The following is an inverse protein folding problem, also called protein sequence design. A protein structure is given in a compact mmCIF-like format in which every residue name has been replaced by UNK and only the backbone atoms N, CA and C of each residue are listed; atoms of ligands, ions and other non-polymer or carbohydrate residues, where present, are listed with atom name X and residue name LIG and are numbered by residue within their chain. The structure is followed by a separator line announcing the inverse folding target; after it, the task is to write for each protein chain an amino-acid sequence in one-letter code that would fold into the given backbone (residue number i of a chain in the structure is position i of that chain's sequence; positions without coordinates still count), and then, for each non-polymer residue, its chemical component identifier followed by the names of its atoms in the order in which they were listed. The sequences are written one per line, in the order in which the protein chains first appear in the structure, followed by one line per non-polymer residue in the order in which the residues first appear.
data_IF_679752395853
#
_entry.id   IF_679752395853
#
_cell.length_a   1.000
_cell.length_b   1.000
_cell.length_c   1.000
_cell.angle_alpha   90.00
_cell.angle_beta   90.00
_cell.angle_gamma   90.00
#
_symmetry.space_group_name_H-M   'P 1'
#
loop_
_entity.id
_entity.type
_entity.pdbx_description
1 polymer ?
#
# COMPACT_ATOMS: atom_id res chain seq x y z
N UNK A 1 2.06 2.97 7.19
CA UNK A 1 1.68 3.99 6.33
C UNK A 1 0.29 3.55 5.86
N UNK A 2 -0.55 2.97 6.51
CA UNK A 2 -1.78 2.97 6.07
C UNK A 2 -2.62 3.60 7.54
N UNK A 3 -2.95 4.42 7.28
CA UNK A 3 -3.83 5.18 8.60
C UNK A 3 -5.06 4.49 8.77
N UNK A 4 -5.96 4.07 8.16
CA UNK A 4 -7.24 3.22 8.08
C UNK A 4 -7.85 2.79 6.98
N UNK A 5 -8.07 1.08 7.39
CA UNK A 5 -9.03 0.30 6.92
C UNK A 5 -10.34 0.81 6.33
N UNK A 6 -10.62 1.03 4.89
CA UNK A 6 -12.05 1.42 4.37
C UNK A 6 -12.69 -0.23 4.64
N UNK A 7 -12.11 -0.93 3.36
CA UNK A 7 -13.11 -2.02 2.96
C UNK A 7 -11.67 -3.31 3.25
N UNK A 8 -12.24 -4.65 3.66
CA UNK A 8 -11.44 -5.79 3.40
C UNK A 8 -12.57 -7.03 2.38
N UNK A 9 -12.32 -7.34 1.63
CA UNK A 9 -13.06 -8.42 0.92
C UNK A 9 -11.94 -9.73 1.35
N UNK A 10 -11.99 -10.22 2.07
CA UNK A 10 -10.83 -11.62 2.57
C UNK A 10 -10.70 -12.36 1.01
N UNK A 11 -8.80 -12.36 0.73
CA UNK A 11 -8.94 -13.06 -0.13
C UNK A 11 -9.14 -12.61 -1.47
N UNK A 12 -9.21 -11.33 -1.64
CA UNK A 12 -9.73 -10.52 -3.43
C UNK A 12 -8.73 -9.59 -2.98
N UNK A 13 -9.43 -8.32 -1.85
CA UNK A 13 -9.04 -7.15 -2.30
C UNK A 13 -8.64 -6.22 -0.82
N UNK A 14 -8.32 -5.29 -0.54
CA UNK A 14 -8.39 -4.04 0.70
C UNK A 14 -8.43 -2.99 0.00
N UNK A 15 -9.15 -2.16 0.41
CA UNK A 15 -9.11 -0.44 0.69
C UNK A 15 -8.72 0.29 1.90
N UNK A 16 -7.81 1.25 1.70
CA UNK A 16 -7.36 1.77 2.93
C UNK A 16 -7.28 3.73 2.62
N UNK A 17 -6.79 4.39 3.95
CA UNK A 17 -6.24 5.49 3.35
C UNK A 17 -4.63 5.69 4.11
N UNK A 18 -4.21 7.07 3.56
CA UNK A 18 -3.11 7.41 4.14
C UNK A 18 -3.54 9.28 4.23
N UNK A 19 -3.43 9.63 4.89
CA UNK A 19 -3.39 11.25 5.28
C UNK A 19 -1.75 11.58 4.72
N UNK A 20 -1.47 12.66 3.98
CA UNK A 20 -0.05 13.43 4.18
C UNK A 20 -0.10 14.38 5.40
N UNK A 21 0.77 14.16 6.45
CA UNK A 21 0.67 15.52 7.78
C UNK A 21 1.73 16.52 7.02
N UNK A 22 1.96 17.17 7.43
CA UNK A 22 3.31 18.29 8.02
C UNK A 22 4.42 17.79 8.64
N UNK A 23 3.28 16.95 9.76
CA UNK A 23 4.38 16.26 10.71
C UNK A 23 5.01 14.70 10.64
N UNK A 24 5.64 14.59 9.36
CA UNK A 24 5.68 13.06 8.93
C UNK A 24 7.35 13.34 8.51
N UNK A 25 8.07 12.55 8.82
CA UNK A 25 9.72 12.24 9.26
C UNK A 25 9.97 12.84 8.10
N UNK A 26 9.46 12.64 6.83
CA UNK A 26 10.33 12.84 5.28
C UNK A 26 9.60 13.96 4.21
N UNK A 27 9.35 14.70 5.25
CA UNK A 27 8.58 16.27 4.65
C UNK A 27 9.25 17.30 5.36
N UNK A 28 9.76 17.82 4.57
CA UNK A 28 10.69 19.15 5.25
C UNK A 28 9.89 20.48 4.76
N UNK A 29 10.48 21.85 4.78
CA UNK A 29 10.16 23.37 4.69
C UNK A 29 9.73 23.08 3.29
N UNK A 30 11.39 22.37 2.53
CA UNK A 30 11.57 22.81 1.28
C UNK A 30 10.90 22.04 0.17
N UNK A 31 10.42 20.64 1.45
CA UNK A 31 10.13 19.32 -0.01
C UNK A 31 8.60 18.75 1.14
N UNK A 32 7.86 19.11 0.40
CA UNK A 32 6.26 18.97 0.90
C UNK A 32 5.37 17.73 0.79
N UNK A 33 6.67 17.19 -0.53
CA UNK A 33 5.11 15.90 -1.14
C UNK A 33 5.74 14.55 -0.19
N UNK A 34 5.10 13.71 -0.57
CA UNK A 34 5.21 12.35 0.04
C UNK A 34 6.05 11.68 -1.00
N UNK A 35 7.22 10.80 -1.07
CA UNK A 35 8.00 9.70 -1.94
C UNK A 35 7.03 9.15 -2.84
N UNK A 36 7.16 9.11 -4.18
CA UNK A 36 6.62 7.98 -4.47
C UNK A 36 6.75 6.21 -4.11
N UNK A 37 7.92 5.88 -3.21
CA UNK A 37 8.26 4.81 -2.99
C UNK A 37 7.65 4.20 -1.75
N UNK A 38 7.36 5.58 -0.88
CA UNK A 38 6.56 5.19 0.51
C UNK A 38 5.21 4.93 0.19
N UNK A 39 4.64 5.36 -1.22
CA UNK A 39 3.58 4.60 -1.24
C UNK A 39 3.14 3.03 -1.91
N UNK A 40 4.12 3.62 -2.77
CA UNK A 40 4.70 1.96 -2.98
C UNK A 40 4.72 0.48 -1.32
N UNK A 41 4.97 1.24 -0.54
CA UNK A 41 5.19 0.45 0.27
C UNK A 41 3.80 0.21 1.31
N UNK A 42 3.09 1.66 1.15
CA UNK A 42 1.43 1.86 1.98
C UNK A 42 1.00 0.65 0.99
N UNK A 43 1.33 0.24 -0.12
CA UNK A 43 0.57 -0.86 -0.96
C UNK A 43 0.54 -2.06 -0.57
N UNK A 44 1.88 -2.31 -0.03
CA UNK A 44 2.79 -3.65 0.21
C UNK A 44 1.97 -3.82 1.70
N UNK A 45 2.06 -2.89 2.76
CA UNK A 45 1.24 -2.68 3.97
C UNK A 45 -0.07 -2.96 3.90
N UNK A 46 -0.44 -2.52 3.06
CA UNK A 46 -2.38 -2.81 2.97
C UNK A 46 -2.72 -3.83 2.16
N UNK A 47 -1.83 -4.94 1.47
CA UNK A 47 -1.89 -5.88 0.94
C UNK A 47 -1.76 -7.30 1.64
N UNK A 48 -0.91 -6.83 2.97
CA UNK A 48 -0.77 -8.01 3.88
C UNK A 48 -2.22 -8.13 4.69
N UNK A 49 -2.85 -7.08 4.72
CA UNK A 49 -4.34 -7.18 5.58
C UNK A 49 -5.37 -8.15 4.38
N UNK A 50 -5.12 -7.43 3.41
CA UNK A 50 -6.33 -8.62 2.57
C UNK A 50 -6.02 -9.67 2.53
N UNK A 51 -5.33 -11.16 3.15
CA UNK A 51 -4.96 -12.20 3.35
C UNK A 51 -4.81 -12.60 4.38
N UNK A 52 -4.96 -11.90 5.93
CA UNK A 52 -5.26 -12.28 7.12
C UNK A 52 -6.51 -12.97 7.09
N UNK A 53 -6.53 -14.39 7.69
CA UNK A 53 -7.50 -15.08 8.58
C UNK A 53 -6.18 -15.37 9.92
N UNK A 54 -7.18 -14.35 10.93
CA UNK A 54 -7.31 -14.36 12.35
C UNK A 54 -5.83 -14.27 12.92
N UNK A 55 -4.63 -14.48 12.29
CA UNK A 55 -3.54 -14.44 12.90
C UNK A 55 -2.73 -13.77 12.21
N UNK A 56 -2.40 -12.30 12.90
CA UNK A 56 -1.13 -10.82 12.50
C UNK A 56 -0.14 -11.63 12.42
N UNK A 57 0.16 -12.36 10.95
CA UNK A 57 1.96 -12.40 10.81
C UNK A 57 2.74 -11.19 10.10
N UNK A 58 3.58 -10.89 10.22
CA UNK A 58 4.49 -10.00 9.87
C UNK A 58 4.76 -10.24 8.46
N UNK A 59 4.15 -9.19 7.54
CA UNK A 59 4.35 -8.87 5.94
C UNK A 59 5.25 -8.31 5.57
N UNK A 60 6.35 -9.07 5.03
CA UNK A 60 7.37 -8.55 4.19
C UNK A 60 7.31 -8.19 2.38
N UNK A 61 7.51 -6.98 2.33
CA UNK A 61 7.91 -7.28 1.31
C UNK A 61 8.99 -7.28 0.57
N UNK A 62 8.48 -8.46 -0.68
CA UNK A 62 9.72 -9.07 -1.47
C UNK A 62 10.09 -9.06 -2.94
N UNK A 63 8.95 -8.62 -3.82
CA UNK A 63 9.47 -8.08 -4.67
C UNK A 63 8.46 -7.61 -5.52
N UNK A 64 8.45 -6.29 -5.91
CA UNK A 64 8.22 -5.23 -7.26
C UNK A 64 8.55 -5.40 -8.42
N UNK A 65 7.33 -5.26 -9.54
CA UNK A 65 7.40 -5.31 -10.71
C UNK A 65 5.98 -4.31 -11.50
N UNK A 66 6.74 -3.54 -12.23
CA UNK A 66 5.84 -2.49 -12.92
C UNK A 66 5.15 -1.60 -11.81
N UNK A 67 6.23 -0.83 -11.06
CA UNK A 67 5.91 0.55 -10.96
C UNK A 67 5.75 1.53 -11.79
N UNK A 68 4.54 2.68 -11.44
CA UNK A 68 4.63 3.82 -12.44
C UNK A 68 4.14 4.71 -11.36
N UNK A 69 5.13 5.81 -11.78
CA UNK A 69 5.00 6.89 -10.71
C UNK A 69 4.42 7.97 -11.82
N UNK A 70 3.48 8.58 -11.47
CA UNK A 70 2.60 9.48 -12.54
C UNK A 70 2.67 10.89 -11.98
N UNK A 71 2.20 11.16 -10.63
CA UNK A 71 2.05 12.22 -9.78
C UNK A 71 2.29 12.01 -8.34
N UNK A 72 2.67 13.24 -8.26
CA UNK A 72 3.01 13.76 -6.22
C UNK A 72 1.25 13.82 -5.52
N UNK A 73 1.83 13.72 -4.35
CA UNK A 73 1.33 14.15 -3.41
C UNK A 73 1.93 15.07 -2.54
N UNK A 74 1.08 15.83 -1.84
CA UNK A 74 1.68 16.50 -0.87
C UNK A 74 0.63 16.87 0.55
N UNK A 75 1.56 17.27 1.51
CA UNK A 75 1.17 17.58 2.79
C UNK A 75 -0.65 18.05 2.37
N UNK A 76 -1.95 17.99 2.99
CA UNK A 76 -2.91 18.06 3.10
C UNK A 76 -3.98 16.56 2.20
N UNK A 77 -3.13 16.28 1.59
CA UNK A 77 -3.98 14.83 0.61
C UNK A 77 -4.40 14.14 1.41
N UNK A 78 -5.32 13.54 1.20
CA UNK A 78 -5.52 11.96 1.52
C UNK A 78 -5.57 10.84 0.13
N UNK A 79 -4.96 10.09 0.58
CA UNK A 79 -4.76 9.04 -0.36
C UNK A 79 -5.43 8.21 -0.26
N UNK A 80 -6.26 7.59 -1.23
CA UNK A 80 -7.03 6.20 -1.37
C UNK A 80 -6.00 5.32 -1.67
N UNK A 81 -5.62 4.06 -0.93
CA UNK A 81 -4.44 3.05 -1.23
C UNK A 81 -5.74 1.26 -1.47
N UNK A 82 -5.52 1.02 -2.62
CA UNK A 82 -6.57 0.18 -3.14
C UNK A 82 -5.04 -1.54 -3.67
N UNK A 83 -5.41 -2.36 -2.95
CA UNK A 83 -4.51 -3.70 -3.29
C UNK A 83 -5.83 -4.76 -3.93
N UNK A 84 -5.52 -5.54 -4.98
CA UNK A 84 -6.17 -6.54 -5.17
C UNK A 84 -4.88 -8.01 -5.13
N UNK A 85 -5.59 -8.81 -4.86
CA UNK A 85 -4.62 -10.11 -4.76
C UNK A 85 -5.11 -10.67 -6.34
N UNK A 86 -3.73 -10.99 -6.48
CA UNK A 86 -3.95 -11.92 -8.25
C UNK A 86 -3.85 -13.42 -7.62
N UNK A 87 -3.30 -13.60 -6.92
CA UNK A 87 -2.81 -15.10 -6.53
C UNK A 87 -2.01 -15.15 -5.14
N UNK A 88 -2.29 -16.28 -4.12
CA UNK A 88 -2.09 -16.81 -3.32
C UNK A 88 -1.68 -18.09 -3.00
N UNK A 89 -0.63 -18.54 -2.35
CA UNK A 89 0.90 -19.56 -2.60
C UNK A 89 1.48 -19.38 -1.03
N UNK A 90 0.80 -20.53 -0.53
CA UNK A 90 1.52 -21.01 0.89
C UNK A 90 1.20 -19.22 1.89
N UNK A 91 2.30 -19.14 1.81
CA UNK A 91 2.59 -17.95 3.14
C UNK A 91 3.56 -16.76 2.14
N UNK A 92 2.77 -16.77 0.52
CA UNK A 92 3.31 -15.60 -0.52
C UNK A 92 1.56 -15.14 -0.61
N UNK A 93 1.72 -13.76 -1.16
CA UNK A 93 0.52 -13.18 -1.84
C UNK A 93 0.90 -12.44 -2.92
N UNK A 94 0.68 -12.40 -4.06
CA UNK A 94 0.93 -11.67 -5.31
C UNK A 94 -0.41 -10.87 -5.42
N UNK A 95 -0.24 -9.71 -5.73
CA UNK A 95 -1.37 -8.74 -6.09
C UNK A 95 -0.73 -7.46 -7.13
N UNK A 96 -1.58 -6.84 -7.13
CA UNK A 96 -1.69 -5.47 -8.05
C UNK A 96 -1.97 -4.40 -6.67
N UNK A 97 -1.86 -2.93 -6.93
CA UNK A 97 -2.54 -2.00 -6.65
C UNK A 97 -2.12 -0.83 -6.79
N UNK A 98 -2.95 0.16 -6.14
CA UNK A 98 -2.85 1.60 -6.85
C UNK A 98 -3.25 2.91 -5.87
N UNK A 99 -2.75 4.16 -5.95
CA UNK A 99 -3.15 4.96 -4.82
C UNK A 99 -3.71 6.12 -5.70
N UNK A 100 -4.41 7.19 -5.27
CA UNK A 100 -5.35 7.54 -5.70
C UNK A 100 -5.16 8.91 -5.06
N UNK A 101 -5.10 10.12 -5.66
CA UNK A 101 -5.44 11.41 -4.75
C UNK A 101 -6.77 12.39 -5.51
N UNK A 102 -7.88 12.50 -4.87
CA UNK A 102 -8.91 13.31 -6.02
C UNK A 102 -9.26 12.05 -7.04
N UNK A 103 -9.29 10.89 -6.91
CA UNK A 103 -9.99 9.93 -8.01
C UNK A 103 -8.60 10.28 -9.39
N UNK A 104 -7.62 10.73 -8.91
CA UNK A 104 -6.65 10.23 -10.41
C UNK A 104 -5.73 9.19 -9.66
N UNK A 105 -5.07 8.38 -10.73
CA UNK A 105 -3.92 7.63 -9.92
C UNK A 105 -3.19 8.09 -10.31
N UNK A 106 -2.07 8.33 -9.00
CA UNK A 106 -0.90 9.09 -8.44
C UNK A 106 0.62 8.07 -8.82
N UNK A 107 0.30 6.80 -8.29
CA UNK A 107 1.00 5.56 -8.22
C UNK A 107 -0.24 4.09 -8.49
N UNK A 108 0.89 3.55 -9.46
CA UNK A 108 0.54 2.22 -10.12
C UNK A 108 1.04 0.41 -10.12
N UNK A 109 1.38 0.03 -9.84
CA UNK A 109 2.42 -1.42 -9.17
C UNK A 109 1.38 -2.67 -10.14
N UNK A 110 2.09 -3.24 -10.63
CA UNK A 110 1.36 -4.40 -11.51
C UNK A 110 1.01 -5.54 -10.71
N UNK A 111 2.85 -5.95 -10.09
CA UNK A 111 2.90 -6.95 -8.93
C UNK A 111 3.49 -6.35 -7.68
N UNK A 112 3.25 -6.67 -6.63
CA UNK A 112 3.53 -6.44 -5.82
C UNK A 112 3.56 -7.93 -4.96
N UNK A 113 4.59 -8.69 -4.50
CA UNK A 113 4.58 -9.66 -3.52
C UNK A 113 5.17 -9.54 -2.34
N UNK A 114 3.99 -10.15 -1.58
CA UNK A 114 4.08 -9.88 0.11
C UNK A 114 4.65 -11.40 0.93
N UNK A 115 5.48 -11.55 1.26
CA UNK A 115 5.80 -12.56 2.22
C UNK A 115 5.49 -12.40 3.32
N UNK A 116 4.24 -13.76 4.30
CA UNK A 116 3.38 -13.35 5.53
C UNK A 116 4.22 -14.73 6.79
N UNK A 117 5.07 -13.78 7.08
CA UNK A 117 5.91 -15.02 8.39
C UNK A 117 4.79 -15.20 9.36
N UNK A 118 4.81 -16.32 9.52
CA UNK A 118 3.52 -17.02 10.62
C UNK A 118 4.51 -16.21 11.72
N UNK A 119 3.95 -16.20 13.08
CA UNK A 119 4.47 -16.21 14.47
C UNK A 119 4.45 -17.72 14.91
N UNK A 120 5.81 -18.07 15.81
CA UNK A 120 6.04 -19.53 15.99
C UNK A 120 5.10 -19.76 17.00
#
# INVERSE_FOLDING_TARGET
MVDNILEIVEGKSVKGIKNISANEWYITDDHKVMPNVMLVEALAQLGAFAALGEECNIGFLTAIKGAEFIHEASVGDQIYLYYEIKRMKKDFVLGKGHAEVNGQIIVKVDEILIYQARSS
#
